data_IF_081170496224
#
_entry.id   IF_081170496224
#
_cell.length_a   1.000
_cell.length_b   1.000
_cell.length_c   1.000
_cell.angle_alpha   90.00
_cell.angle_beta   90.00
_cell.angle_gamma   90.00
#
_symmetry.space_group_name_H-M   'P 1'
#
loop_
_entity.id
_entity.type
_entity.pdbx_description
1 polymer ?
#
# COMPACT_ATOMS: atom_id res chain seq x y z
N UNK A 1 -29.85 -23.87 29.62
CA UNK A 1 -28.99 -22.63 29.24
C UNK A 1 -27.32 -23.66 28.67
N UNK A 2 -27.84 -23.46 27.49
CA UNK A 2 -26.53 -23.92 26.68
C UNK A 2 -25.97 -23.27 25.98
N UNK A 3 -24.39 -23.17 26.75
CA UNK A 3 -23.38 -21.93 26.40
C UNK A 3 -22.85 -23.00 24.88
N UNK A 4 -23.00 -22.28 24.12
CA UNK A 4 -22.60 -22.83 22.47
C UNK A 4 -21.05 -22.36 22.32
N UNK A 5 -20.04 -23.29 22.33
CA UNK A 5 -18.59 -22.53 22.02
C UNK A 5 -17.99 -22.09 20.97
N UNK A 6 -17.34 -20.65 21.23
CA UNK A 6 -17.13 -19.85 20.50
C UNK A 6 -16.89 -20.43 19.01
N UNK A 7 -17.27 -20.38 17.85
CA UNK A 7 -16.43 -20.34 17.00
C UNK A 7 -15.81 -18.92 16.33
N UNK A 8 -14.46 -19.04 17.06
CA UNK A 8 -13.45 -17.76 16.51
C UNK A 8 -13.79 -18.10 14.81
N UNK A 9 -13.88 -17.25 14.20
CA UNK A 9 -14.62 -16.73 12.60
C UNK A 9 -12.84 -16.86 12.39
N UNK A 10 -12.33 -17.92 11.78
CA UNK A 10 -11.14 -17.60 10.62
C UNK A 10 -11.99 -17.10 9.60
N UNK A 11 -11.22 -16.12 8.85
CA UNK A 11 -11.60 -15.22 7.76
C UNK A 11 -12.01 -16.79 6.36
N UNK A 12 -13.62 -16.36 6.16
CA UNK A 12 -14.20 -17.00 5.07
C UNK A 12 -13.25 -17.02 3.90
N UNK A 13 -12.80 -18.29 3.05
CA UNK A 13 -11.97 -18.60 1.82
C UNK A 13 -12.43 -17.40 1.04
N UNK A 14 -13.63 -17.03 0.77
CA UNK A 14 -14.27 -16.17 -0.28
C UNK A 14 -13.83 -14.60 0.14
N UNK A 15 -13.64 -14.58 1.22
CA UNK A 15 -12.94 -13.43 1.98
C UNK A 15 -11.71 -13.06 1.65
N UNK A 16 -10.77 -13.61 2.08
CA UNK A 16 -9.53 -14.29 1.29
C UNK A 16 -9.06 -13.71 0.14
N UNK A 17 -9.95 -14.51 -0.74
CA UNK A 17 -9.96 -14.21 -2.20
C UNK A 17 -9.92 -13.24 -2.76
N UNK A 18 -11.07 -12.49 -1.98
CA UNK A 18 -11.59 -10.68 -2.63
C UNK A 18 -10.94 -10.16 -2.53
N UNK A 19 -9.77 -10.17 -1.03
CA UNK A 19 -8.96 -9.40 -0.37
C UNK A 19 -7.69 -9.09 -1.69
N UNK A 20 -7.59 -10.83 -2.05
CA UNK A 20 -6.17 -11.13 -2.58
C UNK A 20 -6.38 -10.49 -4.28
N UNK A 21 -7.85 -10.73 -4.75
CA UNK A 21 -8.21 -9.90 -6.13
C UNK A 21 -8.23 -8.45 -6.06
N UNK A 22 -8.72 -7.97 -4.72
CA UNK A 22 -8.55 -6.44 -4.80
C UNK A 22 -6.94 -6.15 -4.85
N UNK A 23 -6.25 -6.71 -4.35
CA UNK A 23 -4.52 -6.33 -4.30
C UNK A 23 -4.34 -6.69 -5.78
N UNK A 24 -4.36 -7.55 -6.46
CA UNK A 24 -3.93 -7.91 -7.56
C UNK A 24 -4.51 -6.67 -8.44
N UNK A 25 -5.87 -6.77 -8.87
CA UNK A 25 -6.56 -5.52 -9.47
C UNK A 25 -5.50 -4.22 -9.26
N UNK A 26 -5.28 -4.03 -8.03
CA UNK A 26 -4.66 -2.30 -7.40
C UNK A 26 -3.41 -2.50 -8.24
N UNK A 27 -2.99 -3.51 -8.28
CA UNK A 27 -1.15 -3.56 -8.39
C UNK A 27 -1.36 -3.61 -10.29
N UNK A 28 -2.38 -3.41 -11.18
CA UNK A 28 -2.44 -3.56 -12.78
C UNK A 28 -3.04 -2.33 -13.03
N UNK A 29 -3.94 -1.71 -12.29
CA UNK A 29 -4.29 0.19 -12.60
C UNK A 29 -3.44 0.62 -12.54
N UNK A 30 -2.95 1.56 -13.51
CA UNK A 30 -2.10 2.62 -13.41
C UNK A 30 -2.98 3.93 -13.33
N UNK A 31 -2.64 5.23 -12.86
CA UNK A 31 -3.37 6.08 -13.12
C UNK A 31 -2.09 7.59 -12.84
N UNK A 32 -2.64 8.58 -12.97
CA UNK A 32 -1.92 10.22 -12.37
C UNK A 32 -2.70 10.30 -11.21
N UNK A 33 -1.54 10.74 -10.32
CA UNK A 33 -1.88 11.20 -9.17
C UNK A 33 -1.30 12.72 -9.30
N UNK A 34 -1.78 13.62 -8.46
CA UNK A 34 -1.10 14.62 -7.65
C UNK A 34 -0.41 14.19 -6.79
N UNK A 35 0.54 14.40 -6.65
CA UNK A 35 1.43 14.04 -5.06
C UNK A 35 2.37 15.27 -4.70
N UNK A 36 2.27 15.54 -3.55
CA UNK A 36 2.60 16.66 -2.47
C UNK A 36 4.24 15.91 -1.91
N UNK A 37 5.16 16.20 -2.10
CA UNK A 37 6.16 15.73 -1.89
C UNK A 37 6.65 15.94 -0.51
N UNK A 38 7.61 15.61 0.01
CA UNK A 38 7.90 16.11 1.64
C UNK A 38 8.53 17.51 1.71
N UNK A 39 9.29 18.15 -0.13
CA UNK A 39 9.68 19.61 -0.18
C UNK A 39 8.38 20.07 -0.10
N UNK A 40 7.43 19.92 -0.64
CA UNK A 40 6.44 20.94 -0.49
C UNK A 40 6.05 20.94 -2.10
N UNK A 41 7.05 20.32 -2.62
CA UNK A 41 6.68 20.20 -4.22
C UNK A 41 5.38 19.18 -4.74
N UNK A 42 4.68 20.19 -5.52
CA UNK A 42 3.01 19.35 -6.23
C UNK A 42 3.94 19.00 -7.33
N UNK A 43 3.53 17.47 -7.52
CA UNK A 43 4.06 16.51 -8.82
C UNK A 43 3.58 15.57 -9.03
N UNK A 44 2.95 15.25 -10.86
CA UNK A 44 2.16 14.23 -11.65
C UNK A 44 3.13 13.60 -11.53
N UNK A 45 2.62 12.11 -10.96
CA UNK A 45 3.01 10.57 -10.92
C UNK A 45 2.18 9.47 -11.39
N UNK A 46 2.28 8.94 -12.33
CA UNK A 46 2.10 7.29 -12.88
C UNK A 46 1.82 6.52 -11.62
N UNK A 47 0.84 6.22 -11.07
CA UNK A 47 1.20 5.05 -9.80
C UNK A 47 0.52 4.17 -9.79
N UNK A 48 0.55 3.24 -9.52
CA UNK A 48 -0.95 2.05 -9.57
C UNK A 48 -1.21 2.21 -7.82
N UNK A 49 -2.21 2.21 -7.84
CA UNK A 49 -3.63 2.32 -6.90
C UNK A 49 -2.85 1.42 -5.64
N UNK A 50 -2.29 0.52 -5.44
CA UNK A 50 -1.47 0.22 -4.41
C UNK A 50 -0.24 0.94 -3.90
N UNK A 51 0.57 1.39 -4.89
CA UNK A 51 1.30 2.78 -5.06
C UNK A 51 0.68 3.77 -3.93
N UNK A 52 -0.37 4.68 -4.45
CA UNK A 52 -1.06 5.36 -4.04
C UNK A 52 -2.01 5.52 -2.66
N UNK A 53 -1.94 4.02 -2.63
CA UNK A 53 -2.54 3.50 -0.95
C UNK A 53 -1.77 3.35 -0.02
N UNK A 54 -0.34 3.47 -0.74
CA UNK A 54 0.92 3.13 0.36
C UNK A 54 1.30 1.35 0.77
N UNK A 55 0.77 0.69 -0.04
CA UNK A 55 0.96 -0.47 0.29
C UNK A 55 2.21 -1.28 -0.71
N UNK A 56 2.77 -0.13 -1.44
CA UNK A 56 4.15 -0.62 -1.71
C UNK A 56 4.98 0.58 -1.78
N UNK A 57 6.42 0.12 -2.20
CA UNK A 57 7.33 0.84 -2.64
C UNK A 57 7.67 1.69 -3.96
N UNK A 58 7.46 2.81 -4.35
CA UNK A 58 7.36 3.91 -5.19
C UNK A 58 8.68 3.45 -6.13
N UNK A 59 9.78 2.68 -6.56
CA UNK A 59 10.70 2.88 -6.83
C UNK A 59 10.73 1.24 -7.68
N UNK A 60 10.74 0.21 -6.19
CA UNK A 60 10.81 -1.07 -6.67
C UNK A 60 9.68 -1.85 -6.41
N UNK A 61 8.61 -1.37 -6.02
CA UNK A 61 7.04 -1.95 -6.17
C UNK A 61 7.31 -3.10 -5.00
N UNK A 62 7.94 -3.12 -4.08
CA UNK A 62 7.92 -4.42 -2.76
C UNK A 62 6.77 -3.81 -1.96
N UNK A 63 6.12 -5.07 -1.88
CA UNK A 63 4.90 -4.76 -0.96
C UNK A 63 5.32 -4.14 0.54
N UNK A 64 4.98 -3.09 0.93
CA UNK A 64 5.26 -2.83 2.37
C UNK A 64 4.75 -3.71 3.36
N UNK A 65 5.70 -4.48 3.85
CA UNK A 65 5.74 -5.19 4.91
C UNK A 65 5.10 -4.57 6.24
N UNK A 66 4.33 -5.17 7.00
CA UNK A 66 4.04 -4.48 8.50
C UNK A 66 5.60 -4.09 9.63
N UNK A 67 6.11 -3.03 9.47
CA UNK A 67 7.69 -3.05 10.56
C UNK A 67 7.73 -1.68 9.75
N UNK A 68 7.46 -1.07 10.39
CA UNK A 68 7.80 0.74 10.24
C UNK A 68 8.91 1.71 10.40
N UNK A 69 10.17 0.21 10.21
CA UNK A 69 11.42 0.79 10.08
C UNK A 69 12.18 0.31 8.85
N UNK A 70 10.90 -0.65 8.07
CA UNK A 70 11.68 -0.84 6.16
C UNK A 70 11.25 -0.03 5.11
N UNK A 71 10.29 0.86 5.41
CA UNK A 71 9.63 1.82 4.52
C UNK A 71 9.85 3.21 5.26
N UNK A 72 9.61 4.40 4.49
CA UNK A 72 9.68 6.00 4.34
C UNK A 72 8.68 6.64 3.89
N UNK A 73 7.81 7.34 4.18
CA UNK A 73 6.80 8.61 3.16
C UNK A 73 7.75 9.22 3.37
N UNK A 74 7.12 9.37 1.74
CA UNK A 74 8.08 10.55 1.03
C UNK A 74 7.18 11.43 -0.23
N UNK A 75 5.55 11.34 0.04
CA UNK A 75 4.77 11.93 0.09
C UNK A 75 3.67 11.78 0.00
N UNK A 76 2.35 12.60 -0.20
CA UNK A 76 1.47 12.32 0.13
C UNK A 76 0.25 12.77 -0.86
N UNK A 77 -0.92 11.93 -1.26
CA UNK A 77 -2.05 12.56 -2.42
C UNK A 77 -3.10 12.98 -1.84
N UNK A 78 -3.92 13.77 -1.65
CA UNK A 78 -4.79 14.32 -0.97
C UNK A 78 -6.07 13.36 -1.51
N UNK A 79 -6.78 13.29 -0.08
CA UNK A 79 -7.76 12.05 -0.56
C UNK A 79 -7.36 10.46 -0.57
N UNK A 80 -5.64 10.03 -0.97
CA UNK A 80 -5.71 8.76 -0.94
C UNK A 80 -5.31 8.37 0.16
N UNK A 81 -3.84 8.95 0.34
CA UNK A 81 -2.71 8.56 1.29
C UNK A 81 -1.58 8.97 1.41
N UNK A 82 -0.37 8.44 1.83
CA UNK A 82 0.64 8.89 1.79
C UNK A 82 1.41 7.67 0.92
N UNK A 83 2.84 8.02 0.22
CA UNK A 83 2.83 7.24 -0.85
C UNK A 83 4.77 7.26 -0.32
N UNK A 84 5.15 6.02 -0.37
CA UNK A 84 6.55 5.17 0.74
C UNK A 84 7.69 4.90 -0.66
N UNK A 85 8.54 4.87 0.21
CA UNK A 85 9.87 3.87 -0.63
C UNK A 85 10.67 3.28 0.50
N UNK A 86 11.45 2.29 0.02
CA UNK A 86 11.56 1.14 0.67
C UNK A 86 12.86 1.99 1.15
N UNK A 87 13.45 1.71 3.02
CA UNK A 87 15.16 2.22 3.27
C UNK A 87 16.05 2.06 2.25
N UNK A 88 16.09 0.49 1.33
CA UNK A 88 16.85 -0.40 0.32
C UNK A 88 16.95 0.85 -0.76
N UNK A 89 16.20 1.20 -1.65
CA UNK A 89 15.83 2.10 -2.65
C UNK A 89 16.49 3.68 -2.22
N UNK A 90 16.13 4.27 -0.82
CA UNK A 90 16.71 5.20 -0.33
C UNK A 90 17.89 5.70 -0.21
N UNK A 91 18.66 4.53 0.29
CA UNK A 91 20.12 4.41 0.28
C UNK A 91 20.67 4.37 -0.84
N UNK A 92 20.28 3.99 -1.76
CA UNK A 92 20.22 3.81 -3.58
C UNK A 92 20.98 2.41 -3.97
N UNK A 93 20.68 1.78 -3.29
CA UNK A 93 20.20 0.12 -3.54
C UNK A 93 19.41 -0.19 -4.67
N UNK A 94 19.93 0.72 -5.94
CA UNK A 94 19.15 0.35 -7.26
C UNK A 94 19.16 -0.99 -7.81
#
# INVERSE_FOLDING_TARGET
MSVEPGRTCAPDKALKQQRWDRLIASKQVVSTFAVMLENGELVSLHLTQAQAEGLECLTCKRQCETGQGAFRPVGHIPSVGSIFECVACLDGAR
#
